data_IF_536805825022
#
_entry.id   IF_536805825022
#
_cell.length_a   1.000
_cell.length_b   1.000
_cell.length_c   1.000
_cell.angle_alpha   90.00
_cell.angle_beta   90.00
_cell.angle_gamma   90.00
#
_symmetry.space_group_name_H-M   'P 1'
#
loop_
_entity.id
_entity.type
_entity.pdbx_description
1 polymer ?
#
# COMPACT_ATOMS: atom_id res chain seq x y z
N UNK A 1 -71.62 14.89 3.58
CA UNK A 1 -70.47 14.03 2.78
C UNK A 1 -68.79 14.20 3.40
N UNK A 2 -68.83 13.83 4.39
CA UNK A 2 -66.92 14.03 4.96
C UNK A 2 -66.08 12.02 5.05
N UNK A 3 -67.22 11.40 4.39
CA UNK A 3 -66.07 9.96 5.02
C UNK A 3 -65.03 9.80 4.00
N UNK A 4 -65.81 10.27 2.30
CA UNK A 4 -64.93 10.12 1.47
C UNK A 4 -63.31 10.60 1.55
N UNK A 5 -63.39 11.57 2.16
CA UNK A 5 -61.83 12.32 2.58
C UNK A 5 -61.14 11.40 3.12
N UNK A 6 -61.35 10.81 3.93
CA UNK A 6 -60.55 10.06 5.44
C UNK A 6 -60.09 8.57 4.94
N UNK A 7 -60.72 7.98 3.79
CA UNK A 7 -60.53 6.72 2.98
C UNK A 7 -59.33 6.85 2.00
N UNK A 8 -59.28 8.22 1.13
CA UNK A 8 -58.30 8.53 0.24
C UNK A 8 -57.36 9.56 1.09
N UNK A 9 -57.29 9.68 2.16
CA UNK A 9 -55.92 10.39 3.01
C UNK A 9 -55.19 8.82 3.41
N UNK A 10 -55.83 7.90 3.96
CA UNK A 10 -55.15 6.68 4.18
C UNK A 10 -54.63 6.11 3.05
N UNK A 11 -55.72 5.55 2.11
CA UNK A 11 -54.51 5.61 0.68
C UNK A 11 -53.22 6.08 -0.04
N UNK A 12 -53.68 7.62 0.25
CA UNK A 12 -52.23 8.19 0.10
C UNK A 12 -50.98 8.21 0.59
N UNK A 13 -51.33 7.87 1.99
CA UNK A 13 -50.32 7.78 3.44
C UNK A 13 -49.90 5.93 2.86
N UNK A 14 -50.62 5.08 2.42
CA UNK A 14 -50.35 3.79 2.21
C UNK A 14 -49.10 3.97 1.15
N UNK A 15 -49.40 4.70 -0.27
CA UNK A 15 -48.50 4.51 -1.26
C UNK A 15 -46.99 5.42 -0.93
N UNK A 16 -47.21 6.14 -0.21
CA UNK A 16 -46.42 7.58 0.40
C UNK A 16 -44.79 6.03 0.68
N UNK A 17 -45.40 5.24 2.11
CA UNK A 17 -44.64 4.57 2.26
C UNK A 17 -43.67 3.33 1.60
N UNK A 18 -44.69 2.66 0.96
CA UNK A 18 -44.32 1.65 0.00
C UNK A 18 -43.19 2.57 -1.46
N UNK A 19 -43.22 4.07 -1.79
CA UNK A 19 -42.68 4.47 -2.44
C UNK A 19 -41.37 4.54 -1.75
N UNK A 20 -41.14 5.13 -0.75
CA UNK A 20 -39.96 5.38 0.44
C UNK A 20 -39.16 3.65 0.60
N UNK A 21 -39.95 2.81 0.80
CA UNK A 21 -39.35 1.61 0.84
C UNK A 21 -39.09 1.22 -0.48
N UNK A 22 -39.33 1.09 -1.89
CA UNK A 22 -39.07 0.76 -3.06
C UNK A 22 -37.46 1.67 -3.65
N UNK A 23 -37.72 2.79 -3.47
CA UNK A 23 -36.39 3.63 -3.03
C UNK A 23 -35.16 3.18 -2.17
N UNK A 24 -35.62 3.03 -0.67
CA UNK A 24 -34.36 2.05 -0.36
C UNK A 24 -34.03 0.99 -1.13
N UNK A 25 -34.60 0.18 -0.94
CA UNK A 25 -34.67 -1.08 -1.33
C UNK A 25 -33.90 -1.01 -2.96
N UNK A 26 -34.04 -0.04 -3.77
CA UNK A 26 -33.48 0.05 -5.34
C UNK A 26 -32.14 0.54 -5.14
N UNK A 27 -32.05 1.60 -3.79
CA UNK A 27 -30.50 2.18 -3.25
C UNK A 27 -29.60 1.06 -2.47
N UNK A 28 -30.06 -0.09 -2.09
CA UNK A 28 -29.24 -1.17 -1.89
C UNK A 28 -28.60 -1.96 -2.77
N UNK A 29 -29.71 -2.35 -3.71
CA UNK A 29 -29.35 -3.22 -4.69
C UNK A 29 -28.53 -2.83 -5.70
N UNK A 30 -28.52 -1.31 -5.69
CA UNK A 30 -27.68 -0.88 -6.95
C UNK A 30 -25.85 -0.61 -6.16
N UNK A 31 -26.01 0.18 -4.81
CA UNK A 31 -24.29 -0.21 -4.35
C UNK A 31 -24.17 -1.63 -3.90
N UNK A 32 -24.59 -2.59 -4.00
CA UNK A 32 -24.48 -4.52 -4.44
C UNK A 32 -23.93 -4.87 -5.66
N UNK A 33 -24.67 -3.99 -6.79
CA UNK A 33 -24.37 -4.55 -7.62
C UNK A 33 -23.02 -3.84 -8.08
N UNK A 34 -22.66 -2.53 -7.70
CA UNK A 34 -21.53 -1.75 -8.10
C UNK A 34 -20.53 -2.37 -7.36
N UNK A 35 -20.67 -3.38 -6.44
CA UNK A 35 -19.46 -3.90 -5.42
C UNK A 35 -19.53 -5.39 -6.18
N UNK A 36 -20.14 -6.00 -6.11
CA UNK A 36 -19.99 -6.88 -7.06
C UNK A 36 -19.17 -7.39 -8.49
N UNK A 37 -18.88 -6.53 -9.04
CA UNK A 37 -18.19 -6.39 -10.21
C UNK A 37 -16.87 -5.90 -9.81
N UNK A 38 -16.49 -6.05 -8.58
CA UNK A 38 -15.23 -5.16 -7.81
C UNK A 38 -14.33 -6.34 -7.76
N UNK A 39 -13.32 -6.89 -8.47
CA UNK A 39 -12.18 -7.83 -8.67
C UNK A 39 -10.91 -7.56 -7.39
N UNK A 40 -10.62 -7.62 -6.62
CA UNK A 40 -9.36 -6.68 -5.71
C UNK A 40 -8.42 -7.04 -6.48
N UNK A 41 -7.97 -5.87 -7.35
CA UNK A 41 -6.14 -6.03 -7.84
C UNK A 41 -5.13 -6.20 -6.88
N UNK A 42 -5.40 -6.23 -5.53
CA UNK A 42 -4.65 -6.22 -4.32
C UNK A 42 -5.48 -7.20 -3.49
N UNK A 43 -4.88 -8.87 -3.08
CA UNK A 43 -5.08 -9.67 -2.62
C UNK A 43 -3.74 -9.25 -1.17
N UNK A 44 -4.29 -9.46 0.02
CA UNK A 44 -3.08 -9.71 1.12
C UNK A 44 -3.16 -8.50 1.95
N UNK A 45 -2.40 -8.50 2.99
CA UNK A 45 -1.85 -7.48 3.78
C UNK A 45 -0.32 -6.97 3.17
N UNK A 46 -0.20 -5.51 3.37
CA UNK A 46 0.90 -5.06 2.96
C UNK A 46 1.61 -3.95 4.25
N UNK A 47 2.77 -3.86 4.17
CA UNK A 47 3.71 -3.02 5.22
C UNK A 47 3.59 -1.38 4.21
N UNK A 48 2.96 -0.41 5.07
CA UNK A 48 2.86 0.71 4.49
C UNK A 48 3.57 1.86 5.80
N UNK A 49 4.60 2.39 4.82
CA UNK A 49 4.79 3.75 5.30
C UNK A 49 3.90 4.83 5.45
N UNK A 50 3.19 4.99 6.88
CA UNK A 50 1.34 5.76 6.78
C UNK A 50 1.85 7.64 6.02
N UNK A 51 3.16 7.69 6.82
CA UNK A 51 3.06 9.37 6.64
C UNK A 51 3.72 9.25 4.95
N UNK A 52 4.48 8.87 4.13
CA UNK A 52 4.78 8.53 2.99
C UNK A 52 2.79 8.24 2.38
N UNK A 53 2.55 7.48 2.37
CA UNK A 53 1.31 7.11 1.95
C UNK A 53 0.26 8.09 2.04
N UNK A 54 0.22 9.21 2.77
CA UNK A 54 -0.83 9.89 3.27
C UNK A 54 -0.22 11.33 2.33
N UNK A 55 0.83 11.83 2.47
CA UNK A 55 1.77 12.49 1.25
C UNK A 55 1.63 12.10 -0.01
N UNK A 56 1.56 10.65 -0.22
CA UNK A 56 1.01 10.56 -1.88
C UNK A 56 -0.19 10.33 -2.40
N UNK A 57 -1.02 10.29 -1.24
CA UNK A 57 -2.69 9.72 -1.87
C UNK A 57 -3.28 11.31 -2.20
N UNK A 58 -2.71 11.92 -2.71
CA UNK A 58 -3.18 13.46 -4.02
C UNK A 58 -2.73 13.46 -5.39
N UNK A 59 -3.68 14.12 -5.85
CA UNK A 59 -3.51 14.15 -7.30
C UNK A 59 -2.29 15.55 -7.37
N UNK A 60 -1.59 15.00 -8.16
CA UNK A 60 -0.84 16.33 -8.38
C UNK A 60 -0.88 17.09 -9.21
N UNK A 61 -2.21 16.65 -10.50
CA UNK A 61 -2.83 17.61 -11.50
C UNK A 61 -3.92 18.58 -11.37
N UNK A 62 -4.90 18.17 -10.24
CA UNK A 62 -6.34 18.65 -9.60
C UNK A 62 -6.29 19.06 -8.13
N UNK A 63 -5.53 18.30 -7.36
CA UNK A 63 -5.44 18.22 -6.12
C UNK A 63 -6.47 17.55 -5.38
N UNK A 64 -7.05 16.52 -5.88
CA UNK A 64 -8.37 15.85 -5.77
C UNK A 64 -7.04 14.93 -4.68
N UNK A 65 -8.41 14.09 -3.62
CA UNK A 65 -7.51 13.11 -2.78
C UNK A 65 -8.31 12.04 -3.74
N UNK A 66 -6.81 10.84 -3.60
CA UNK A 66 -6.99 9.75 -4.02
C UNK A 66 -7.21 8.87 -3.20
N UNK A 67 -8.06 7.61 -3.91
CA UNK A 67 -8.51 6.69 -2.99
C UNK A 67 -7.74 5.21 -3.41
N UNK A 68 -7.54 4.30 -2.74
CA UNK A 68 -6.98 3.07 -3.26
C UNK A 68 -8.39 2.33 -3.50
N UNK A 69 -9.88 2.66 -3.78
CA UNK A 69 -10.60 2.11 -4.39
C UNK A 69 -10.47 2.13 -5.86
N UNK A 70 -9.65 3.23 -6.92
CA UNK A 70 -9.36 3.23 -8.33
C UNK A 70 -8.29 2.70 -8.27
N UNK A 71 -7.37 1.79 -7.72
CA UNK A 71 -6.28 1.00 -7.67
C UNK A 71 -6.37 0.59 -9.07
N UNK A 72 -5.50 -0.01 -9.94
CA UNK A 72 -5.50 -0.08 -11.38
C UNK A 72 -4.27 -1.56 -11.37
N UNK A 73 -3.44 -1.11 -10.47
CA UNK A 73 -1.93 -2.26 -10.48
C UNK A 73 -0.69 -1.92 -9.54
N UNK A 74 -1.10 -3.39 -8.38
CA UNK A 74 -0.14 -3.24 -7.55
C UNK A 74 1.36 -3.82 -8.48
N UNK A 75 2.23 -3.47 -8.38
CA UNK A 75 3.39 -4.51 -8.23
C UNK A 75 4.57 -4.70 -7.21
N UNK A 76 4.72 -5.53 -6.68
CA UNK A 76 5.14 -5.75 -5.51
C UNK A 76 6.65 -6.31 -5.36
N UNK A 77 7.15 -5.61 -4.65
CA UNK A 77 8.54 -5.37 -4.21
C UNK A 77 8.92 -6.55 -2.99
N UNK A 78 8.66 -7.62 -2.68
CA UNK A 78 8.64 -7.95 -1.73
C UNK A 78 7.66 -7.40 0.00
N UNK A 79 7.94 -6.90 0.83
CA UNK A 79 6.89 -6.32 2.00
C UNK A 79 6.41 -5.04 1.56
N UNK A 80 6.98 -4.15 0.26
CA UNK A 80 6.65 -3.09 -0.30
C UNK A 80 6.27 -3.43 -1.50
N UNK A 81 5.12 -2.52 -2.06
CA UNK A 81 4.87 -2.24 -3.08
C UNK A 81 4.73 -1.11 -3.64
N UNK A 82 4.31 -0.97 -4.85
CA UNK A 82 4.04 0.25 -6.47
C UNK A 82 2.77 0.16 -6.74
N UNK A 83 2.20 1.13 -6.33
CA UNK A 83 0.59 1.58 -6.33
C UNK A 83 0.26 2.25 -7.38
N UNK A 84 -0.75 1.66 -8.87
CA UNK A 84 -0.98 2.70 -9.73
C UNK A 84 -2.30 3.15 -9.73
N UNK A 85 -2.65 4.22 -9.34
CA UNK A 85 -4.13 4.42 -8.68
C UNK A 85 -4.54 5.59 -9.69
N UNK A 86 -5.40 5.41 -10.29
CA UNK A 86 -6.10 6.73 -11.39
C UNK A 86 -7.02 7.39 -10.32
N UNK A 87 -6.91 8.96 -10.58
CA UNK A 87 -8.11 9.78 -9.93
C UNK A 87 -9.14 9.79 -10.61
N UNK A 88 -10.20 10.03 -10.16
CA UNK A 88 -11.48 9.54 -10.37
C UNK A 88 -11.86 10.90 -10.87
N UNK A 89 -11.14 12.36 -10.56
CA UNK A 89 -11.91 13.79 -11.03
C UNK A 89 -11.29 13.94 -12.18
N UNK A 90 -9.23 14.05 -12.50
CA UNK A 90 -8.86 14.21 -13.70
C UNK A 90 -8.56 13.16 -14.61
N UNK A 91 -8.75 12.19 -13.90
CA UNK A 91 -8.24 10.18 -14.67
C UNK A 91 -7.30 10.25 -15.10
N UNK A 92 -5.84 11.22 -14.53
CA UNK A 92 -4.49 10.55 -14.65
C UNK A 92 -4.20 9.46 -13.67
N UNK A 93 -3.34 8.92 -14.11
CA UNK A 93 -2.75 7.73 -13.50
C UNK A 93 -1.13 8.23 -12.74
N UNK A 94 -1.75 7.87 -11.23
CA UNK A 94 0.11 8.27 -10.32
C UNK A 94 0.05 7.21 -10.10
N UNK A 95 1.69 6.95 -9.93
CA UNK A 95 2.45 6.19 -9.05
C UNK A 95 2.90 6.47 -7.61
N UNK A 96 3.05 5.45 -6.51
CA UNK A 96 3.57 5.72 -5.00
C UNK A 96 3.93 4.35 -5.15
N UNK A 97 5.10 4.44 -3.83
CA UNK A 97 5.73 3.72 -3.12
C UNK A 97 4.71 3.34 -1.95
N UNK A 98 4.89 1.76 -1.25
CA UNK A 98 4.78 2.41 -0.21
C UNK A 98 5.77 1.98 1.08
N UNK A 99 6.96 2.36 0.43
CA UNK A 99 8.32 2.76 1.62
C UNK A 99 9.16 3.58 0.97
N UNK A 100 9.88 4.14 1.72
CA UNK A 100 10.91 5.06 1.19
C UNK A 100 12.00 4.38 0.47
N UNK A 101 12.16 4.69 -0.76
CA UNK A 101 13.37 4.40 -1.43
C UNK A 101 14.86 4.87 -0.97
N UNK A 102 15.51 3.89 -0.73
CA UNK A 102 17.36 4.20 -0.35
C UNK A 102 18.05 3.60 -1.13
N UNK A 103 18.93 3.93 -1.71
CA UNK A 103 20.22 3.74 -3.02
C UNK A 103 20.82 2.74 -2.20
N UNK A 104 20.99 1.61 -3.20
CA UNK A 104 21.50 0.78 -2.37
C UNK A 104 23.39 0.90 -2.97
N UNK A 105 24.20 1.29 -1.84
CA UNK A 105 25.66 1.67 -1.43
C UNK A 105 26.65 1.01 -1.92
N UNK A 106 26.13 -0.08 -2.53
CA UNK A 106 27.08 -0.65 -3.92
C UNK A 106 27.45 0.16 -5.43
N UNK A 107 26.79 1.21 -5.14
CA UNK A 107 27.15 1.95 -6.30
C UNK A 107 26.76 1.66 -7.86
N UNK A 108 25.83 0.58 -7.99
CA UNK A 108 25.18 0.00 -9.03
C UNK A 108 24.18 0.89 -9.14
N UNK A 109 23.13 1.75 -8.76
CA UNK A 109 22.08 2.55 -8.87
C UNK A 109 20.93 1.93 -8.39
N UNK A 110 20.95 0.42 -8.18
CA UNK A 110 20.05 0.43 -7.77
C UNK A 110 19.30 0.74 -6.50
N UNK A 111 17.45 1.21 -6.51
CA UNK A 111 16.70 1.21 -5.25
C UNK A 111 16.43 0.16 -4.24
N UNK A 112 16.57 0.43 -3.01
CA UNK A 112 16.16 -0.67 -2.19
C UNK A 112 15.28 0.05 -1.27
N UNK A 113 14.02 -0.67 -0.97
CA UNK A 113 12.83 -0.44 -0.37
C UNK A 113 13.12 -0.73 1.00
N UNK A 114 13.34 0.26 2.01
CA UNK A 114 13.78 0.49 3.35
C UNK A 114 13.35 -0.18 4.11
N UNK A 115 11.67 -0.61 3.83
CA UNK A 115 10.93 -1.74 4.77
C UNK A 115 11.60 -3.13 4.39
N UNK A 116 12.17 -3.79 2.83
CA UNK A 116 12.82 -4.69 3.11
C UNK A 116 14.12 -4.98 3.96
N UNK A 117 14.87 -3.72 3.81
CA UNK A 117 15.92 -4.01 4.67
C UNK A 117 15.50 -4.25 5.86
N UNK A 118 14.66 -3.17 6.46
CA UNK A 118 14.71 -3.53 7.79
C UNK A 118 14.24 -4.87 8.48
N UNK A 119 13.40 -5.45 7.36
CA UNK A 119 13.05 -7.00 7.40
C UNK A 119 14.09 -7.67 7.66
N UNK A 120 15.12 -7.62 6.51
CA UNK A 120 16.21 -8.08 6.33
C UNK A 120 16.99 -8.28 7.48
N UNK A 121 17.11 -7.14 7.78
CA UNK A 121 18.17 -6.93 9.17
C UNK A 121 17.56 -7.68 10.25
N UNK A 122 16.18 -7.68 10.57
CA UNK A 122 15.24 -7.68 11.95
C UNK A 122 16.09 -9.54 12.02
N UNK A 123 15.63 -10.36 10.53
CA UNK A 123 16.07 -12.18 10.38
C UNK A 123 17.38 -12.05 10.71
N UNK A 124 18.38 -11.59 10.63
CA UNK A 124 19.56 -11.44 11.24
C UNK A 124 19.82 -11.46 12.16
N UNK A 125 19.35 -10.29 13.21
CA UNK A 125 19.40 -10.35 14.42
C UNK A 125 18.17 -10.80 15.24
N UNK A 126 17.68 -11.78 15.00
CA UNK A 126 16.78 -12.40 15.82
C UNK A 126 16.96 -13.91 16.32
N UNK A 127 18.35 -13.99 15.99
CA UNK A 127 19.20 -15.25 16.32
C UNK A 127 18.44 -16.85 15.92
N UNK A 128 17.72 -16.36 14.98
CA UNK A 128 16.79 -17.72 14.42
C UNK A 128 17.60 -18.67 14.36
N UNK A 129 17.94 -20.29 15.00
CA UNK A 129 18.50 -20.88 14.11
C UNK A 129 18.18 -21.24 12.68
N UNK A 130 18.92 -21.08 11.69
CA UNK A 130 18.64 -21.84 10.22
C UNK A 130 17.89 -22.95 10.90
N UNK A 131 16.87 -23.14 10.46
CA UNK A 131 16.32 -24.69 10.12
C UNK A 131 16.99 -24.73 9.09
N UNK A 132 17.68 -26.15 9.45
CA UNK A 132 18.61 -26.49 8.11
C UNK A 132 17.81 -27.07 6.44
N UNK A 133 17.69 -26.07 5.53
CA UNK A 133 17.17 -25.64 4.47
C UNK A 133 16.53 -27.48 4.03
N UNK A 134 15.42 -27.56 3.64
CA UNK A 134 15.20 -28.89 3.23
C UNK A 134 16.06 -29.45 2.22
N UNK A 135 17.04 -30.12 2.14
CA UNK A 135 18.01 -30.55 1.41
C UNK A 135 16.72 -30.29 -0.06
N UNK A 136 17.72 -29.92 -0.58
CA UNK A 136 17.28 -29.91 -2.56
C UNK A 136 17.60 -31.74 -2.58
N UNK A 137 16.18 -31.75 -3.13
CA UNK A 137 15.67 -33.64 -3.05
C UNK A 137 17.09 -33.73 -4.18
N UNK A 138 17.63 -35.02 -3.49
CA UNK A 138 18.96 -35.15 -4.24
C UNK A 138 18.65 -36.35 -5.43
N UNK A 139 18.41 -35.77 -6.41
CA UNK A 139 18.08 -36.65 -7.82
C UNK A 139 18.91 -37.92 -7.48
N UNK A 140 17.88 -39.59 -7.87
CA UNK A 140 18.16 -40.28 -7.71
C UNK A 140 19.22 -40.91 -8.88
N UNK A 141 20.08 -40.48 -9.26
CA UNK A 141 20.37 -40.95 -10.67
C UNK A 141 20.05 -42.48 -10.83
N UNK A 142 19.34 -42.61 -11.98
CA UNK A 142 18.70 -44.37 -12.63
C UNK A 142 20.47 -44.27 -13.13
N UNK A 143 20.98 -45.86 -12.43
CA UNK A 143 21.99 -46.44 -13.28
C UNK A 143 22.11 -46.22 -14.97
N UNK A 144 22.94 -45.61 -15.21
CA UNK A 144 23.97 -46.02 -16.71
C UNK A 144 25.18 -47.16 -16.71
N UNK A 145 24.48 -48.05 -16.72
CA UNK A 145 26.05 -49.53 -17.18
C UNK A 145 26.68 -48.07 -18.24
N UNK A 146 27.78 -48.15 -17.86
CA UNK A 146 29.03 -48.51 -18.81
C UNK A 146 30.38 -48.49 -18.14
N UNK A 147 31.09 -49.10 -18.29
CA UNK A 147 32.85 -49.47 -17.37
C UNK A 147 33.55 -48.62 -18.28
N UNK A 148 34.02 -47.69 -17.12
CA UNK A 148 35.76 -47.16 -17.38
C UNK A 148 36.07 -46.81 -16.18
N UNK A 149 37.58 -47.39 -15.30
CA UNK A 149 38.14 -47.09 -14.27
C UNK A 149 38.89 -46.28 -14.39
N UNK A 150 39.23 -45.06 -13.63
CA UNK A 150 40.30 -44.47 -13.40
C UNK A 150 40.29 -42.95 -12.35
N UNK A 151 41.28 -42.51 -11.56
CA UNK A 151 41.32 -42.57 -10.26
C UNK A 151 41.07 -41.49 -9.06
N UNK A 152 41.22 -42.03 -7.94
CA UNK A 152 40.92 -40.99 -6.60
C UNK A 152 42.11 -40.47 -6.75
N UNK A 153 41.55 -39.22 -5.76
CA UNK A 153 42.34 -38.08 -5.02
C UNK A 153 41.44 -36.69 -5.55
N UNK A 154 40.55 -35.99 -4.81
CA UNK A 154 40.86 -35.73 -3.03
C UNK A 154 40.51 -34.33 -2.53
N UNK A 155 40.11 -34.00 -1.45
CA UNK A 155 40.09 -32.36 -0.68
C UNK A 155 38.77 -32.25 -0.57
N UNK A 156 37.90 -32.33 0.35
CA UNK A 156 37.38 -31.72 1.17
C UNK A 156 37.15 -30.33 1.10
N UNK A 157 36.00 -29.43 0.44
CA UNK A 157 35.99 -27.81 0.89
C UNK A 157 35.77 -27.73 2.51
N UNK A 158 36.85 -27.08 2.87
CA UNK A 158 36.91 -26.53 4.29
C UNK A 158 35.98 -24.87 3.89
N UNK A 159 35.06 -24.94 5.33
CA UNK A 159 34.08 -23.83 5.69
C UNK A 159 34.41 -22.53 4.81
N UNK A 160 33.13 -22.25 4.38
CA UNK A 160 32.43 -21.20 4.26
C UNK A 160 32.92 -19.98 4.45
N UNK A 161 33.78 -19.00 4.96
CA UNK A 161 33.76 -17.62 6.21
C UNK A 161 32.05 -16.96 5.96
N UNK A 162 31.75 -16.89 7.01
CA UNK A 162 30.50 -16.00 7.07
C UNK A 162 30.63 -14.40 6.73
N UNK A 163 29.87 -14.20 6.32
CA UNK A 163 29.90 -13.12 5.64
C UNK A 163 30.01 -12.14 6.35
N UNK A 164 31.13 -10.84 6.87
CA UNK A 164 31.26 -10.24 8.05
C UNK A 164 30.23 -9.06 7.25
N UNK A 165 29.34 -8.85 7.51
CA UNK A 165 28.06 -7.57 7.46
C UNK A 165 28.75 -6.39 7.56
N UNK A 166 29.46 -5.45 6.63
CA UNK A 166 30.21 -4.33 7.05
C UNK A 166 29.24 -2.99 7.58
N UNK A 167 29.54 -2.93 8.67
CA UNK A 167 29.46 -1.80 9.54
C UNK A 167 28.65 -0.72 9.15
N UNK A 168 29.06 -0.46 7.95
CA UNK A 168 28.41 0.74 7.02
C UNK A 168 27.01 0.45 6.87
N UNK A 169 26.46 -0.40 6.92
CA UNK A 169 24.88 -0.48 6.24
C UNK A 169 24.10 -0.38 7.43
N UNK A 170 24.33 -0.50 8.71
CA UNK A 170 23.48 -0.13 9.70
C UNK A 170 23.45 1.23 9.82
N UNK A 171 24.93 1.96 10.32
CA UNK A 171 24.86 3.64 10.12
C UNK A 171 24.05 4.47 9.08
N UNK A 172 23.55 3.58 7.99
CA UNK A 172 22.76 4.38 7.12
C UNK A 172 21.20 4.68 7.12
N UNK A 173 20.66 3.80 8.18
CA UNK A 173 19.48 3.11 8.06
C UNK A 173 19.11 4.22 9.15
N UNK A 174 19.79 4.30 10.11
CA UNK A 174 19.76 4.92 11.44
C UNK A 174 19.65 6.56 11.06
N UNK A 175 20.47 7.03 10.39
CA UNK A 175 20.52 8.21 10.05
C UNK A 175 18.98 8.63 9.33
N UNK A 176 18.07 8.40 8.37
CA UNK A 176 17.42 8.49 8.14
C UNK A 176 16.02 8.35 9.32
N UNK A 177 16.06 7.92 10.57
CA UNK A 177 14.77 7.92 11.66
C UNK A 177 14.80 9.25 12.23
N UNK A 178 15.77 10.20 12.08
CA UNK A 178 15.95 11.68 13.05
C UNK A 178 14.51 12.57 11.86
N UNK A 179 13.78 12.81 12.60
CA UNK A 179 12.77 13.83 11.58
C UNK A 179 13.37 15.23 12.35
N UNK A 180 14.02 16.03 11.27
CA UNK A 180 14.62 17.31 11.29
C UNK A 180 13.23 18.09 11.52
N UNK A 181 12.99 18.10 12.90
CA UNK A 181 11.56 19.32 13.24
C UNK A 181 12.50 20.73 13.36
N UNK A 182 12.27 21.47 11.88
CA UNK A 182 12.35 22.27 12.31
C UNK A 182 11.01 23.12 12.54
N UNK A 183 11.44 23.88 13.60
CA UNK A 183 10.55 24.97 14.01
C UNK A 183 10.24 26.37 12.95
N UNK A 184 9.64 26.12 12.24
CA UNK A 184 9.15 27.76 11.81
C UNK A 184 7.81 27.96 12.04
N UNK A 185 7.49 29.22 12.76
CA UNK A 185 6.48 30.01 12.95
C UNK A 185 6.25 30.83 12.25
N UNK A 186 4.88 30.59 11.82
CA UNK A 186 4.65 31.26 10.49
C UNK A 186 3.38 31.86 11.07
N UNK A 187 3.41 33.47 11.79
CA UNK A 187 1.66 33.88 12.20
C UNK A 187 1.03 33.78 11.20
N UNK A 188 -0.16 33.85 11.10
CA UNK A 188 -1.27 34.38 10.20
C UNK A 188 -1.75 35.50 10.92
N UNK A 189 -2.07 36.54 10.56
CA UNK A 189 -2.81 37.65 10.74
C UNK A 189 -3.94 37.86 10.82
N UNK A 190 -4.86 37.64 11.73
CA UNK A 190 -5.94 37.63 11.82
C UNK A 190 -6.71 39.15 11.17
N UNK A 191 -6.92 39.02 10.06
CA UNK A 191 -7.87 40.11 9.28
C UNK A 191 -9.43 40.15 9.89
N UNK A 192 -9.81 41.00 10.73
CA UNK A 192 -11.16 41.28 11.50
C UNK A 192 -11.95 41.88 10.02
N UNK A 193 -13.79 41.74 10.12
CA UNK A 193 -14.42 42.48 8.78
C UNK A 193 -14.37 43.98 9.02
N UNK A 194 -14.27 44.88 8.06
CA UNK A 194 -14.60 46.09 8.07
C UNK A 194 -15.52 46.20 7.91
N UNK A 195 -16.24 46.91 8.77
CA UNK A 195 -17.51 47.11 8.91
C UNK A 195 -17.66 49.12 8.08
N UNK A 196 -17.96 48.93 6.67
CA UNK A 196 -18.41 50.23 6.34
C UNK A 196 -20.27 50.68 6.30
N UNK A 197 -19.97 51.41 7.39
CA UNK A 197 -21.39 51.99 7.35
C UNK A 197 -21.39 53.41 6.53
N UNK A 198 -22.27 53.05 5.24
CA UNK A 198 -22.96 54.47 4.42
C UNK A 198 -24.40 54.61 4.62
N UNK A 199 -24.38 55.84 5.75
CA UNK A 199 -25.13 56.49 5.74
C UNK A 199 -25.17 57.45 4.50
N UNK A 200 -26.32 57.94 3.63
CA UNK A 200 -27.17 58.88 2.91
C UNK A 200 -28.34 58.82 2.97
N UNK A 201 -28.79 60.48 3.62
CA UNK A 201 -29.44 61.38 3.98
C UNK A 201 -30.18 61.28 2.38
#
# INVERSE_FOLDING_TARGET
MPFMKAKERARREKVGKASVERHAKNRVLKAAREQADYIPVSVGRRVVDLAMLTSNLWCTNCDAALSLKFLEEEKQHGPASEFSVRCPTCLDLKKFFTSKTVLCPSGDGRSLYSVNCKAALGCLDSDVPQSPSPAAPVAKSTPRTSSTPRPSRGRRPTSTPRPSVSPNLLALIDRTSQPNLVPTTSRLPLRGPSAHVSAAL
#
